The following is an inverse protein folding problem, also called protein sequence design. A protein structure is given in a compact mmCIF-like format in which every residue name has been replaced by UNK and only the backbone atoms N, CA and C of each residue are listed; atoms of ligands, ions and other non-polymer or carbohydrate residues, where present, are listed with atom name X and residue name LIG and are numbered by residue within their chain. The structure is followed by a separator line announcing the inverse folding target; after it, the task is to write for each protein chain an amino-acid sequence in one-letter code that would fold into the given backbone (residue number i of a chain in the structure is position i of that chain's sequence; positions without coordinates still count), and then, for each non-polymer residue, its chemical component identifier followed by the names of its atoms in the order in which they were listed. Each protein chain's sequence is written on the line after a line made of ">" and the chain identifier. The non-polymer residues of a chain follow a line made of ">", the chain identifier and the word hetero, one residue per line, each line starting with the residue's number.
data_IF_775294170890
#
_entry.id   IF_775294170890
#
_cell.length_a   1.000
_cell.length_b   1.000
_cell.length_c   1.000
_cell.angle_alpha   90.00
_cell.angle_beta   90.00
_cell.angle_gamma   90.00
#
_symmetry.space_group_name_H-M   'P 1'
#
loop_
_entity.id
_entity.type
_entity.pdbx_description
1 polymer ?
#
# COMPACT_ATOMS: atom_id res chain seq x y z
N UNK A 1 -13.66 -8.46 -10.16
CA UNK A 1 -13.13 -9.90 -9.20
C UNK A 1 -11.92 -10.46 -10.74
N UNK A 2 -10.95 -10.52 -10.23
CA UNK A 2 -9.73 -11.22 -10.88
C UNK A 2 -8.99 -12.12 -10.80
N UNK A 3 -8.68 -13.00 -11.85
CA UNK A 3 -7.59 -14.14 -11.44
C UNK A 3 -5.87 -13.23 -10.69
N UNK A 4 -5.07 -13.97 -10.35
CA UNK A 4 -3.72 -13.38 -10.49
C UNK A 4 -3.02 -13.87 -12.15
N UNK A 5 -3.95 -14.64 -12.05
CA UNK A 5 -2.95 -14.80 -13.68
C UNK A 5 -3.31 -13.43 -14.52
N UNK A 6 -4.46 -13.21 -14.57
CA UNK A 6 -4.98 -11.81 -15.11
C UNK A 6 -4.33 -10.40 -14.66
N UNK A 7 -4.18 -10.69 -13.17
CA UNK A 7 -3.56 -9.77 -12.51
C UNK A 7 -2.02 -9.02 -12.42
N UNK A 8 -1.32 -10.69 -12.87
CA UNK A 8 0.09 -10.42 -13.24
C UNK A 8 0.29 -9.95 -14.80
N UNK A 9 -0.59 -10.18 -15.67
CA UNK A 9 -0.45 -9.31 -16.74
C UNK A 9 -1.02 -8.41 -17.20
N UNK A 10 -1.57 -7.75 -16.30
CA UNK A 10 -1.68 -6.05 -16.63
C UNK A 10 -0.54 -5.66 -15.38
N UNK A 11 0.14 -6.00 -14.45
CA UNK A 11 1.50 -5.63 -13.87
C UNK A 11 2.33 -5.55 -14.95
N UNK A 12 3.14 -6.61 -15.78
CA UNK A 12 3.59 -6.77 -16.38
C UNK A 12 3.72 -5.85 -17.89
N UNK A 13 2.31 -5.28 -18.44
CA UNK A 13 2.07 -4.76 -19.13
C UNK A 13 2.35 -3.36 -18.68
N UNK A 14 2.20 -3.20 -17.65
CA UNK A 14 2.38 -1.61 -17.00
C UNK A 14 3.69 -1.62 -16.61
N UNK A 15 4.28 -2.26 -16.10
CA UNK A 15 5.64 -2.22 -16.28
C UNK A 15 6.94 -2.29 -17.66
N UNK A 16 6.15 -3.17 -18.25
CA UNK A 16 6.91 -2.75 -19.74
C UNK A 16 8.04 -3.80 -19.70
N UNK A 17 7.73 -4.81 -18.48
CA UNK A 17 8.81 -5.69 -18.34
C UNK A 17 7.80 -7.25 -17.85
N UNK A 18 8.82 -8.60 -18.08
CA UNK A 18 7.87 -9.63 -17.21
C UNK A 18 8.36 -9.29 -15.50
N UNK A 19 7.34 -10.24 -14.85
CA UNK A 19 7.32 -10.31 -13.36
C UNK A 19 8.24 -11.15 -13.15
N UNK A 20 9.63 -10.95 -12.16
CA UNK A 20 10.20 -11.85 -11.85
C UNK A 20 9.92 -12.58 -11.17
N UNK A 21 10.18 -14.05 -11.69
CA UNK A 21 9.98 -15.29 -11.44
C UNK A 21 9.98 -16.01 -10.45
N UNK A 22 10.41 -15.16 -9.13
CA UNK A 22 10.16 -15.27 -7.61
C UNK A 22 8.56 -14.96 -7.22
N UNK A 23 8.11 -14.07 -8.11
CA UNK A 23 6.88 -13.92 -8.20
C UNK A 23 5.34 -14.70 -8.41
N UNK A 24 5.69 -16.08 -7.71
CA UNK A 24 5.15 -17.29 -8.52
C UNK A 24 3.47 -16.62 -7.69
N UNK A 25 2.60 -17.05 -8.39
CA UNK A 25 0.77 -17.48 -7.67
C UNK A 25 1.47 -17.99 -6.23
N UNK A 26 2.26 -18.60 -5.91
CA UNK A 26 2.48 -19.03 -4.45
C UNK A 26 2.81 -18.01 -3.51
N UNK A 27 3.81 -17.17 -3.71
CA UNK A 27 3.93 -15.73 -3.01
C UNK A 27 3.47 -14.43 -3.32
N UNK A 28 2.55 -14.53 -4.18
CA UNK A 28 1.28 -13.81 -4.27
C UNK A 28 -0.29 -14.10 -3.03
N UNK A 29 -0.13 -15.12 -3.03
CA UNK A 29 -0.76 -16.02 -1.77
C UNK A 29 -0.34 -15.45 -0.52
N UNK A 30 1.04 -15.71 0.10
CA UNK A 30 1.56 -15.24 1.21
C UNK A 30 1.73 -13.77 0.67
N UNK A 31 1.60 -13.15 -0.03
CA UNK A 31 1.76 -11.54 0.53
C UNK A 31 0.12 -11.36 0.53
N UNK A 32 -0.77 -11.90 0.27
CA UNK A 32 -2.06 -12.05 0.35
C UNK A 32 -2.59 -12.51 2.00
N UNK A 33 -1.52 -13.51 2.65
CA UNK A 33 -1.88 -13.43 4.27
C UNK A 33 -0.82 -13.04 4.48
N UNK A 34 0.40 -12.17 4.67
CA UNK A 34 1.27 -11.00 5.03
C UNK A 34 0.52 -9.73 5.12
N UNK A 35 -0.90 -9.49 4.78
CA UNK A 35 -1.46 -7.96 4.51
C UNK A 35 -1.22 -7.16 3.19
N UNK A 36 -0.10 -7.54 2.57
CA UNK A 36 0.92 -6.90 1.18
C UNK A 36 0.08 -6.70 0.25
N UNK A 37 -1.29 -7.70 0.02
CA UNK A 37 -2.19 -7.51 -0.90
C UNK A 37 -3.64 -7.95 -0.26
N UNK A 38 -4.91 -7.44 -0.81
CA UNK A 38 -5.83 -7.92 -0.53
C UNK A 38 -6.18 -9.59 -0.35
N UNK A 39 -7.18 -9.70 0.40
CA UNK A 39 -7.27 -10.93 1.05
C UNK A 39 -8.25 -11.38 -0.88
N UNK A 40 -7.87 -13.48 -0.66
CA UNK A 40 -8.63 -13.97 -1.55
C UNK A 40 -9.86 -14.06 -1.06
N UNK A 41 -11.02 -13.75 -2.09
CA UNK A 41 -12.37 -14.95 -1.99
C UNK A 41 -12.44 -15.96 -2.80
N UNK A 42 -12.72 -17.31 -2.08
CA UNK A 42 -13.23 -18.70 -2.99
C UNK A 42 -14.65 -18.88 -3.61
N UNK A 43 -14.29 -18.29 -5.39
CA UNK A 43 -15.86 -19.14 -5.30
C UNK A 43 -15.59 -19.86 -6.45
N UNK A 44 -16.33 -20.84 -6.23
CA UNK A 44 -16.46 -22.11 -7.12
C UNK A 44 -15.02 -22.93 -7.52
N UNK A 45 -14.41 -22.95 -6.35
CA UNK A 45 -13.27 -23.72 -6.16
C UNK A 45 -12.45 -22.87 -6.61
N UNK A 46 -12.23 -21.94 -7.19
CA UNK A 46 -11.50 -21.15 -7.78
C UNK A 46 -11.32 -19.92 -6.71
N UNK A 47 -9.64 -19.64 -6.48
CA UNK A 47 -9.13 -18.24 -6.12
C UNK A 47 -9.37 -16.92 -6.88
N UNK A 48 -10.33 -16.05 -6.47
CA UNK A 48 -10.86 -14.61 -7.24
C UNK A 48 -10.28 -13.48 -6.03
N UNK A 49 -9.55 -12.83 -6.73
CA UNK A 49 -9.14 -11.07 -6.08
C UNK A 49 -9.77 -10.21 -5.85
N UNK A 50 -10.59 -9.22 -5.62
CA UNK A 50 -10.65 -8.07 -5.53
C UNK A 50 -9.78 -7.24 -6.28
N UNK A 51 -10.20 -6.39 -7.21
CA UNK A 51 -9.82 -5.13 -8.65
C UNK A 51 -8.68 -4.84 -8.33
N UNK A 52 -8.76 -4.31 -7.26
CA UNK A 52 -7.74 -3.70 -6.66
C UNK A 52 -6.04 -4.19 -6.37
N UNK A 53 -6.33 -5.58 -6.21
CA UNK A 53 -5.13 -6.19 -6.18
C UNK A 53 -4.00 -6.20 -7.04
N UNK A 54 -4.28 -5.71 -8.43
CA UNK A 54 -3.79 -5.49 -9.60
C UNK A 54 -2.73 -4.56 -9.36
N UNK A 55 -3.66 -3.03 -9.01
CA UNK A 55 -2.53 -1.87 -8.15
C UNK A 55 -1.39 -2.06 -7.44
N UNK A 56 -2.09 -2.52 -5.69
CA UNK A 56 -1.19 -2.94 -4.30
C UNK A 56 -0.13 -4.06 -5.65
N UNK A 57 -0.29 -4.85 -5.85
CA UNK A 57 0.88 -5.78 -6.73
C UNK A 57 2.08 -4.59 -7.22
N UNK A 58 1.51 -4.06 -8.32
CA UNK A 58 2.60 -2.76 -9.15
C UNK A 58 2.89 -2.21 -7.91
N UNK A 59 1.93 -1.66 -6.92
CA UNK A 59 2.60 -0.09 -6.10
C UNK A 59 3.84 -0.95 -4.67
N UNK A 60 3.66 -2.38 -4.63
CA UNK A 60 4.41 -3.21 -3.47
C UNK A 60 5.81 -3.50 -4.76
N UNK A 61 5.59 -3.92 -5.82
CA UNK A 61 6.93 -4.00 -6.80
C UNK A 61 7.73 -2.88 -6.32
N UNK A 62 7.16 -1.25 -6.68
CA UNK A 62 7.93 -0.41 -7.02
C UNK A 62 8.04 0.00 -5.58
N UNK A 63 7.49 -0.34 -4.39
CA UNK A 63 8.22 0.24 -2.87
C UNK A 63 9.30 -0.67 -2.29
N UNK A 64 8.92 -2.14 -2.95
CA UNK A 64 10.24 -2.96 -2.66
C UNK A 64 11.35 -3.04 -3.01
N UNK A 65 11.97 -1.91 -4.15
CA UNK A 65 13.18 -1.22 -3.90
C UNK A 65 13.50 -0.73 -2.83
N UNK A 66 12.38 0.37 -2.18
CA UNK A 66 13.27 0.98 -0.85
C UNK A 66 13.21 0.72 0.65
N UNK A 67 11.51 -0.09 0.80
CA UNK A 67 11.51 -0.70 1.63
C UNK A 67 10.77 -2.31 2.18
N UNK A 68 10.94 -2.89 3.36
CA UNK A 68 10.50 -4.07 3.40
C UNK A 68 8.81 -4.35 3.45
N UNK A 69 8.84 -5.17 2.94
CA UNK A 69 7.04 -6.09 2.81
C UNK A 69 6.28 -6.25 3.90
N UNK A 70 7.01 -6.26 5.22
CA UNK A 70 6.35 -5.89 6.41
C UNK A 70 5.85 -4.06 6.90
N UNK A 71 6.55 -3.10 6.07
CA UNK A 71 6.40 -2.16 6.36
C UNK A 71 5.22 -1.35 5.13
N UNK A 72 5.44 -1.86 3.71
CA UNK A 72 4.49 -2.03 2.97
C UNK A 72 2.89 -2.51 3.41
N UNK A 73 2.77 -3.51 4.23
CA UNK A 73 1.24 -3.99 4.57
C UNK A 73 1.22 -3.48 5.63
N UNK A 74 2.26 -2.69 6.63
CA UNK A 74 1.96 -1.62 7.98
C UNK A 74 1.40 -0.64 7.10
N UNK A 75 1.62 -0.01 5.96
CA UNK A 75 1.33 1.14 5.70
C UNK A 75 0.00 0.86 4.65
N UNK A 76 -0.65 -0.02 3.76
CA UNK A 76 -1.23 -0.52 3.21
C UNK A 76 -2.61 -0.42 4.52
N UNK A 77 -2.65 -1.48 5.87
CA UNK A 77 -3.10 -1.22 7.13
C UNK A 77 -3.66 0.08 7.42
N UNK A 78 -3.00 1.27 7.14
CA UNK A 78 -2.98 2.24 8.01
C UNK A 78 -3.59 3.18 7.24
N UNK A 79 -4.44 2.44 5.52
CA UNK A 79 -5.10 3.38 5.03
C UNK A 79 -6.28 2.57 4.42
N UNK A 80 -6.03 1.57 5.56
CA UNK A 80 -7.57 0.50 5.27
C UNK A 80 -7.94 0.54 3.87
N UNK A 81 -6.97 -0.18 3.16
CA UNK A 81 -7.72 -0.54 1.92
C UNK A 81 -8.08 -1.87 1.83
N UNK A 82 -9.67 -1.58 1.74
CA UNK A 82 -10.52 -2.64 2.14
C UNK A 82 -10.68 -3.18 0.26
N UNK A 83 -10.73 -4.26 0.38
CA UNK A 83 -10.75 -4.21 -1.39
C UNK A 83 -12.25 -4.48 -1.97
N UNK A 84 -13.10 -3.60 -1.43
CA UNK A 84 -14.79 -3.77 -1.91
C UNK A 84 -15.50 -3.23 -3.09
N UNK A 85 -14.73 -1.56 -3.23
CA UNK A 85 -14.43 -1.32 -4.69
C UNK A 85 -13.44 -0.85 -5.20
N UNK A 86 -13.58 -1.50 -6.44
CA UNK A 86 -12.70 -1.75 -7.46
C UNK A 86 -11.94 -0.06 -8.25
N UNK A 87 -12.03 0.96 -7.23
CA UNK A 87 -12.14 2.10 -7.68
C UNK A 87 -11.57 3.37 -6.86
N UNK A 88 -10.80 3.06 -5.39
CA UNK A 88 -11.41 4.13 -4.23
C UNK A 88 -9.88 4.28 -3.95
N UNK A 89 -9.68 5.18 -3.95
CA UNK A 89 -8.79 5.70 -2.52
C UNK A 89 -9.89 7.01 -2.52
N UNK A 90 -10.89 6.35 -1.65
CA UNK A 90 -11.87 7.46 -0.86
C UNK A 90 -11.53 8.93 -0.83
N UNK A 91 -12.24 9.71 -0.78
CA UNK A 91 -11.71 10.73 0.40
C UNK A 91 -11.99 10.41 1.98
N UNK A 92 -12.15 9.22 1.97
CA UNK A 92 -11.87 8.75 3.67
C UNK A 92 -10.21 8.41 3.96
N UNK A 93 -9.66 7.60 2.95
CA UNK A 93 -8.51 7.17 2.77
C UNK A 93 -7.74 8.57 2.42
N UNK A 94 -8.08 9.29 2.19
CA UNK A 94 -7.18 10.76 1.88
C UNK A 94 -7.19 11.59 3.06
N UNK A 95 -8.21 11.87 4.14
CA UNK A 95 -8.63 12.09 5.11
C UNK A 95 -7.64 11.39 6.32
N UNK A 96 -7.85 10.02 6.38
CA UNK A 96 -6.96 8.86 7.47
C UNK A 96 -5.26 9.57 7.19
N UNK A 97 -5.13 9.54 5.73
CA UNK A 97 -3.49 9.84 5.58
C UNK A 97 -3.54 11.72 6.31
N UNK A 98 -3.97 12.35 5.97
CA UNK A 98 -4.29 13.55 6.61
C UNK A 98 -4.51 13.59 7.97
N UNK A 99 -5.28 12.63 8.84
CA UNK A 99 -5.07 12.99 10.21
C UNK A 99 -3.73 11.70 11.09
N UNK A 100 -3.39 10.92 10.26
CA UNK A 100 -1.80 10.15 10.19
C UNK A 100 -0.98 11.44 10.73
N UNK A 101 -0.85 12.34 9.75
CA UNK A 101 0.16 13.72 9.77
C UNK A 101 -0.28 14.58 11.00
N UNK A 102 -1.48 14.84 10.79
CA UNK A 102 -1.91 15.51 12.13
C UNK A 102 -1.51 14.64 13.64
N UNK A 103 -1.82 13.86 13.49
CA UNK A 103 -1.76 12.96 14.61
C UNK A 103 -0.31 13.12 14.91
N UNK A 104 1.03 12.94 14.27
CA UNK A 104 2.01 13.77 14.48
C UNK A 104 2.66 14.38 15.16
N UNK A 105 2.24 15.50 14.17
CA UNK A 105 2.23 17.13 14.65
C UNK A 105 2.21 17.04 15.86
N UNK A 106 0.41 16.74 16.18
CA UNK A 106 0.16 17.20 17.93
C UNK A 106 1.02 16.08 18.53
N UNK A 107 1.85 15.10 18.76
CA UNK A 107 2.48 14.62 19.33
C UNK A 107 3.67 14.93 19.20
N UNK A 108 4.16 15.63 18.41
CA UNK A 108 5.44 16.85 18.21
C UNK A 108 5.47 17.67 19.09
N UNK A 109 4.47 18.52 18.98
CA UNK A 109 3.74 19.59 19.92
C UNK A 109 3.49 19.18 21.48
N UNK A 110 2.84 17.92 21.90
CA UNK A 110 3.33 17.61 23.03
C UNK A 110 4.89 16.95 24.07
N UNK A 111 5.46 16.63 23.27
CA UNK A 111 6.29 15.99 23.50
C UNK A 111 7.40 17.51 23.68
N UNK A 112 7.08 18.56 22.86
CA UNK A 112 8.11 19.90 22.94
C UNK A 112 7.36 20.41 24.45
N UNK A 113 6.26 20.54 24.51
CA UNK A 113 5.21 21.15 25.52
C UNK A 113 5.98 20.39 26.89
N UNK A 114 5.95 19.15 26.77
CA UNK A 114 6.63 18.24 28.15
C UNK A 114 8.30 18.11 28.51
N UNK A 115 8.89 18.78 27.46
CA UNK A 115 10.51 18.76 27.45
C UNK A 115 10.84 19.15 28.86
N UNK A 116 10.63 20.45 29.39
CA UNK A 116 10.91 21.12 30.19
C UNK A 116 10.71 20.24 32.09
N UNK A 117 10.05 19.16 31.89
CA UNK A 117 9.22 18.03 32.73
C UNK A 117 9.87 17.00 33.08
N UNK A 118 10.41 17.00 31.76
CA UNK A 118 11.70 15.73 31.66
C UNK A 118 13.13 15.80 32.40
N UNK A 119 12.99 14.92 33.20
CA UNK A 119 14.46 15.28 34.52
C UNK A 119 15.54 14.02 33.87
N UNK A 120 15.55 13.45 32.74
CA UNK A 120 16.01 12.38 31.99
C UNK A 120 16.38 12.94 30.95
N UNK A 121 17.83 12.53 30.51
CA UNK A 121 18.51 12.61 28.94
C UNK A 121 17.54 11.08 28.25
N UNK A 122 17.73 9.94 28.92
CA UNK A 122 17.16 8.59 28.74
C UNK A 122 15.76 8.93 28.06
N UNK A 123 14.95 9.23 29.09
CA UNK A 123 13.66 9.85 28.58
C UNK A 123 13.17 10.39 27.05
N UNK A 124 14.25 11.69 26.93
CA UNK A 124 14.25 12.14 26.13
C UNK A 124 14.38 11.92 24.86
N UNK A 125 15.38 10.62 24.92
CA UNK A 125 16.16 10.14 24.08
C UNK A 125 15.09 8.90 23.54
N UNK A 126 14.55 8.48 24.00
CA UNK A 126 13.17 7.14 24.18
C UNK A 126 12.19 8.50 23.19
N UNK A 127 12.00 9.11 23.43
CA UNK A 127 10.60 10.58 22.76
C UNK A 127 11.62 10.60 21.57
N UNK A 128 12.57 11.15 21.16
CA UNK A 128 13.45 11.10 20.37
C UNK A 128 13.31 10.34 19.35
N UNK A 129 13.54 9.30 19.44
CA UNK A 129 13.58 7.78 18.85
C UNK A 129 12.27 7.13 18.10
N UNK A 130 11.44 7.32 19.29
CA UNK A 130 9.48 7.20 18.81
C UNK A 130 9.29 7.95 17.65
N UNK A 131 9.54 9.67 18.09
CA UNK A 131 8.78 10.30 16.57
C UNK A 131 9.58 9.87 15.43
N UNK A 132 11.28 9.88 15.74
CA UNK A 132 11.60 9.03 14.35
C UNK A 132 11.23 7.91 13.66
N UNK A 133 10.64 7.06 14.62
CA UNK A 133 10.02 6.17 13.65
C UNK A 133 8.87 6.07 13.50
N UNK A 134 7.89 6.83 14.08
CA UNK A 134 6.67 7.61 13.28
C UNK A 134 6.39 7.88 12.34
N UNK A 135 7.90 8.76 12.13
CA UNK A 135 7.90 9.97 10.82
C UNK A 135 8.58 9.05 9.85
N UNK A 136 9.08 7.97 10.10
CA UNK A 136 9.84 7.26 8.86
C UNK A 136 8.14 6.19 8.73
N UNK A 137 7.46 5.94 9.51
CA UNK A 137 6.06 5.07 9.45
C UNK A 137 5.46 6.26 8.08
N UNK A 138 5.27 7.28 8.59
CA UNK A 138 4.35 8.39 7.34
C UNK A 138 4.73 8.22 6.42
N UNK A 139 6.39 8.52 6.29
CA UNK A 139 6.86 7.98 5.10
C UNK A 139 6.72 7.69 4.22
N UNK A 140 6.69 5.93 4.68
CA UNK A 140 6.41 5.15 3.99
C UNK A 140 4.70 4.70 3.73
N UNK A 141 3.64 5.19 4.55
CA UNK A 141 2.14 5.40 3.89
C UNK A 141 2.38 6.86 2.88
N UNK A 142 3.08 7.76 3.11
CA UNK A 142 2.41 8.72 1.81
C UNK A 142 3.62 8.17 0.84
N UNK A 143 4.62 7.42 0.57
CA UNK A 143 5.16 7.14 -0.79
C UNK A 143 4.40 5.79 -0.93
N UNK A 144 3.56 4.82 -0.15
CA UNK A 144 2.46 3.88 -0.57
C UNK A 144 1.43 4.87 -1.27
N UNK A 145 0.86 5.33 -0.88
CA UNK A 145 -0.23 6.50 -1.55
C UNK A 145 -0.22 6.79 -2.97
N UNK A 146 0.88 7.24 -2.82
CA UNK A 146 1.45 8.24 -4.21
C UNK A 146 1.53 7.16 -5.17
N UNK A 147 2.62 5.94 -5.10
CA UNK A 147 2.91 4.99 -6.18
C UNK A 147 1.20 3.77 -6.22
N UNK A 148 0.16 4.11 -5.30
CA UNK A 148 -0.97 3.28 -5.32
C UNK A 148 -1.29 4.23 -6.25
N UNK A 149 -1.93 5.71 -6.46
CA UNK A 149 -2.54 6.39 -7.22
C UNK A 149 -2.01 6.27 -8.57
N UNK A 150 -0.15 6.32 -8.49
CA UNK A 150 0.23 6.11 -9.97
C UNK A 150 -0.18 5.10 -10.62
N UNK A 151 -0.21 4.21 -10.01
CA UNK A 151 -0.19 2.97 -10.51
C UNK A 151 -2.12 2.31 -10.59
N UNK A 152 -2.79 2.80 -10.03
CA UNK A 152 -4.10 2.82 -11.00
C UNK A 152 -4.23 3.86 -11.81
N UNK A 153 -4.02 4.82 -12.04
CA UNK A 153 -4.19 5.54 -13.20
C UNK A 153 -3.28 4.99 -14.55
N UNK A 154 -2.47 4.11 -14.34
CA UNK A 154 -1.79 3.28 -15.70
C UNK A 154 -2.46 2.27 -15.74
N UNK A 155 -3.06 1.40 -14.85
CA UNK A 155 -4.11 0.57 -15.29
C UNK A 155 -5.32 0.63 -15.47
N UNK A 156 -5.91 1.75 -15.29
CA UNK A 156 -6.91 2.35 -16.01
C UNK A 156 -7.00 2.33 -17.64
N UNK A 157 -5.63 3.17 -17.71
CA UNK A 157 -5.01 3.59 -19.38
C UNK A 157 -5.59 2.15 -20.02
N UNK A 158 -4.50 1.23 -19.24
CA UNK A 158 -4.31 -0.16 -19.57
C UNK A 158 -6.06 -0.76 -20.48
N UNK A 159 -6.54 -1.24 -19.32
CA UNK A 159 -7.76 -1.42 -19.34
C UNK A 159 -8.99 -1.34 -20.28
N UNK A 160 -8.75 0.39 -20.32
CA UNK A 160 -9.50 1.03 -21.41
C UNK A 160 -9.04 1.11 -22.91
N UNK A 161 -7.71 0.59 -23.01
CA UNK A 161 -7.15 0.37 -24.51
C UNK A 161 -7.26 -1.41 -24.36
N UNK A 162 -7.54 -2.29 -23.91
CA UNK A 162 -7.38 -3.85 -24.28
C UNK A 162 -9.33 -4.08 -24.36
N UNK A 163 -10.37 -2.81 -23.89
CA UNK A 163 -11.49 -2.58 -24.28
C UNK A 163 -11.91 -2.24 -25.53
N UNK A 164 -11.03 -1.39 -25.75
CA UNK A 164 -11.23 -0.79 -27.57
C UNK A 164 -10.87 -1.93 -28.34
N UNK A 165 -9.60 -2.87 -28.07
CA UNK A 165 -9.19 -3.61 -28.95
C UNK A 165 -10.49 -4.90 -29.38
N UNK A 166 -11.03 -5.19 -27.89
CA UNK A 166 -11.95 -6.48 -28.43
C UNK A 166 -13.06 -6.12 -28.63
N UNK A 167 -13.68 -4.69 -29.47
CA UNK A 167 -14.63 -4.32 -29.74
C UNK A 167 -14.70 -3.53 -31.09
N UNK A 168 -13.36 -3.91 -31.55
CA UNK A 168 -12.93 -3.46 -33.43
C UNK A 168 -12.86 -4.78 -33.74
#
# INVERSE_FOLDING_TARGET
>A
MISLTMARKLVEEARGEEMPLIYTDLRLRDWSREGVISRVKIKNGSALYPDIVTTEILTTLRLKRKYKLSEIAEARKCLELEGSHPHQITEEELIRFVNCSKLFNDKKLVTKLSLSRIESLDKIRELIDDLLQEKKHLEVVGDYLKEFLQAEKELKIIRARQNEEVVS
#
